data_IF_789596438088
#
_entry.id   IF_789596438088
#
_cell.length_a   1.000
_cell.length_b   1.000
_cell.length_c   1.000
_cell.angle_alpha   90.00
_cell.angle_beta   90.00
_cell.angle_gamma   90.00
#
_symmetry.space_group_name_H-M   'P 1'
#
loop_
_entity.id
_entity.type
_entity.pdbx_description
1 polymer ?
#
# COMPACT_ATOMS: atom_id res chain seq x y z
N UNK A 1 6.58 10.89 32.67
CA UNK A 1 6.70 10.46 31.11
C UNK A 1 7.51 9.45 30.58
N UNK A 2 6.69 8.56 29.66
CA UNK A 2 7.80 7.32 29.13
C UNK A 2 6.84 7.53 27.93
N UNK A 3 7.76 6.89 26.78
CA UNK A 3 7.58 6.50 25.40
C UNK A 3 6.92 5.03 25.23
N UNK A 4 5.98 4.65 24.62
CA UNK A 4 4.75 3.59 24.34
C UNK A 4 5.16 3.10 23.17
N UNK A 5 5.34 2.29 22.74
CA UNK A 5 4.75 1.65 21.09
C UNK A 5 3.71 1.16 21.11
N UNK A 6 3.09 1.41 20.26
CA UNK A 6 1.48 0.65 20.25
C UNK A 6 1.55 -0.58 18.55
N UNK A 7 1.28 -1.98 19.61
CA UNK A 7 1.92 -3.12 18.51
C UNK A 7 0.38 -3.20 17.87
N UNK A 8 0.25 -3.50 16.11
CA UNK A 8 -0.24 -3.85 15.91
C UNK A 8 -0.86 -5.84 15.54
N UNK A 9 -0.91 -6.55 15.28
CA UNK A 9 -1.28 -7.71 15.39
C UNK A 9 0.21 -8.55 14.85
N UNK A 10 0.94 -9.29 15.30
CA UNK A 10 2.10 -9.81 14.81
C UNK A 10 1.88 -11.06 14.33
N UNK A 11 1.33 -11.60 13.11
CA UNK A 11 0.99 -12.86 12.86
C UNK A 11 2.45 -14.29 13.13
N UNK A 12 1.91 -14.99 13.54
CA UNK A 12 2.43 -16.26 13.21
C UNK A 12 3.06 -16.70 11.67
N UNK A 13 3.74 -16.04 10.62
CA UNK A 13 4.88 -16.49 9.74
C UNK A 13 5.61 -17.52 10.39
N UNK A 14 4.81 -19.01 8.76
CA UNK A 14 5.62 -20.17 9.07
C UNK A 14 6.99 -19.43 7.54
N UNK A 15 8.25 -19.65 8.55
CA UNK A 15 9.17 -18.68 7.75
C UNK A 15 10.01 -20.09 6.72
N UNK A 16 9.93 -21.18 7.44
CA UNK A 16 9.98 -22.53 6.30
C UNK A 16 9.16 -22.62 5.24
N UNK A 17 7.79 -22.77 5.24
CA UNK A 17 6.88 -21.94 3.78
C UNK A 17 7.76 -20.80 2.97
N UNK A 18 7.81 -19.60 3.86
CA UNK A 18 8.13 -18.19 3.13
C UNK A 18 9.80 -19.06 2.27
N UNK A 19 10.69 -19.50 2.92
CA UNK A 19 11.84 -19.87 2.45
C UNK A 19 11.84 -20.65 1.08
N UNK A 20 10.77 -21.69 1.00
CA UNK A 20 10.93 -22.98 0.12
C UNK A 20 9.90 -22.48 -1.05
N UNK A 21 8.81 -21.17 -0.63
CA UNK A 21 8.14 -20.12 -1.54
C UNK A 21 8.77 -19.33 -2.35
N UNK A 22 9.51 -18.47 -1.60
CA UNK A 22 11.36 -17.87 -2.45
C UNK A 22 12.03 -18.37 -3.25
N UNK A 23 12.42 -19.89 -2.94
CA UNK A 23 13.34 -20.51 -3.82
C UNK A 23 12.57 -20.86 -4.76
N UNK A 24 11.54 -20.96 -5.25
CA UNK A 24 10.34 -21.67 -6.32
C UNK A 24 10.09 -20.44 -7.15
N UNK A 25 10.07 -19.18 -6.64
CA UNK A 25 9.64 -17.99 -6.78
C UNK A 25 11.19 -17.43 -7.96
N UNK A 26 12.16 -17.68 -7.36
CA UNK A 26 13.67 -17.00 -7.59
C UNK A 26 13.62 -18.02 -9.13
N UNK A 27 13.60 -19.69 -9.19
CA UNK A 27 14.02 -20.09 -9.98
C UNK A 27 12.69 -19.57 -11.20
N UNK A 28 11.53 -19.54 -11.14
CA UNK A 28 11.01 -19.01 -12.43
C UNK A 28 11.30 -17.62 -12.71
N UNK A 29 11.37 -16.91 -12.18
CA UNK A 29 12.37 -15.24 -12.15
C UNK A 29 13.62 -15.65 -13.03
N UNK A 30 14.72 -16.50 -12.78
CA UNK A 30 15.82 -16.84 -13.37
C UNK A 30 15.79 -16.94 -15.00
N UNK A 31 14.49 -17.28 -15.54
CA UNK A 31 13.89 -17.42 -16.31
C UNK A 31 14.18 -15.85 -17.39
N UNK A 32 13.44 -15.03 -17.09
CA UNK A 32 13.40 -13.41 -17.09
C UNK A 32 14.62 -12.97 -17.02
N UNK A 33 14.85 -12.37 -18.12
CA UNK A 33 15.85 -10.77 -17.60
C UNK A 33 15.39 -9.81 -16.59
N UNK A 34 16.46 -9.32 -15.63
CA UNK A 34 16.21 -8.30 -14.86
C UNK A 34 14.99 -7.04 -15.42
N UNK A 35 15.24 -6.51 -16.27
CA UNK A 35 14.18 -5.24 -16.61
C UNK A 35 12.59 -6.05 -17.45
N UNK A 36 12.67 -7.51 -16.99
CA UNK A 36 11.76 -8.04 -18.07
C UNK A 36 10.95 -8.77 -16.38
N UNK A 37 11.07 -8.81 -15.18
CA UNK A 37 10.77 -9.08 -13.54
C UNK A 37 9.99 -7.97 -12.80
N UNK A 38 8.98 -7.84 -12.95
CA UNK A 38 8.48 -6.74 -12.65
C UNK A 38 7.28 -7.39 -10.92
N UNK A 39 7.69 -6.09 -10.13
CA UNK A 39 6.58 -6.46 -8.51
C UNK A 39 5.70 -5.31 -9.03
N UNK A 40 4.56 -5.41 -8.02
CA UNK A 40 3.31 -4.36 -7.84
C UNK A 40 3.10 -4.56 -6.46
N UNK A 41 3.06 -3.53 -5.69
CA UNK A 41 2.46 -3.38 -4.49
C UNK A 41 1.52 -2.10 -4.45
N UNK A 42 0.59 -2.46 -3.03
CA UNK A 42 -0.04 -1.53 -2.49
C UNK A 42 0.52 -0.96 -1.10
N UNK A 43 0.75 0.55 -1.07
CA UNK A 43 0.40 0.95 -0.01
C UNK A 43 -0.39 2.15 0.43
N UNK A 44 -0.91 2.29 1.94
CA UNK A 44 -2.05 2.75 2.40
C UNK A 44 -1.13 4.09 3.20
N UNK A 45 -1.60 5.59 2.58
CA UNK A 45 -1.30 6.47 3.02
C UNK A 45 -2.23 6.97 3.78
N UNK A 46 -1.98 7.17 5.43
CA UNK A 46 -2.84 7.49 6.18
C UNK A 46 -2.73 8.88 7.21
N UNK A 47 -2.87 10.33 6.48
CA UNK A 47 -2.49 11.41 7.00
C UNK A 47 -2.94 11.60 8.38
N UNK A 48 -3.94 11.05 8.44
CA UNK A 48 -4.54 11.62 10.25
C UNK A 48 -4.28 10.47 11.00
N UNK A 49 -3.69 9.50 10.94
CA UNK A 49 -3.36 8.57 11.46
C UNK A 49 -2.47 9.09 12.42
N UNK A 50 -2.26 9.24 14.17
CA UNK A 50 -1.35 9.14 15.02
C UNK A 50 0.19 8.25 14.84
N UNK A 51 0.68 8.74 14.87
CA UNK A 51 1.78 8.21 14.87
C UNK A 51 1.99 6.50 16.24
N UNK A 52 3.12 5.98 15.51
CA UNK A 52 2.63 4.58 16.11
C UNK A 52 3.44 4.01 17.83
N UNK A 53 4.30 5.54 17.56
CA UNK A 53 4.50 5.94 19.41
C UNK A 53 4.48 7.28 19.72
N UNK A 54 4.50 7.21 20.88
CA UNK A 54 3.85 8.46 21.96
C UNK A 54 4.38 8.54 22.93
N UNK A 55 4.55 9.81 24.08
CA UNK A 55 5.18 10.41 25.52
C UNK A 55 3.39 10.09 25.66
N UNK A 56 3.91 9.21 26.60
CA UNK A 56 2.26 9.07 27.90
C UNK A 56 2.86 8.58 29.31
N UNK A 57 2.23 9.09 30.21
CA UNK A 57 1.99 8.30 31.49
C UNK A 57 1.69 7.15 32.06
N UNK A 58 1.25 6.73 30.85
CA UNK A 58 0.72 5.23 31.18
C UNK A 58 0.26 4.40 29.54
N UNK A 59 0.43 3.37 29.65
CA UNK A 59 0.04 2.53 28.41
C UNK A 59 -1.52 3.35 28.16
N UNK A 60 -1.82 3.25 26.86
CA UNK A 60 -2.99 3.74 26.63
C UNK A 60 -3.33 2.66 25.68
N UNK A 61 -5.11 2.52 25.56
CA UNK A 61 -5.61 1.50 24.52
C UNK A 61 -5.93 2.40 23.63
N UNK A 62 -5.80 1.56 22.63
CA UNK A 62 -5.90 2.61 20.77
C UNK A 62 -7.08 3.15 20.74
N UNK A 63 -6.48 4.56 19.94
CA UNK A 63 -7.85 5.23 19.97
C UNK A 63 -8.64 4.82 18.60
N UNK A 64 -9.82 4.94 18.53
CA UNK A 64 -10.37 4.85 16.64
C UNK A 64 -9.82 5.82 15.51
N UNK A 65 -8.96 5.06 15.20
CA UNK A 65 -8.34 5.90 14.10
C UNK A 65 -8.99 6.15 12.98
N UNK A 66 -8.94 7.54 13.00
CA UNK A 66 -9.73 8.06 11.52
C UNK A 66 -9.62 7.35 10.40
N UNK A 67 -10.19 6.32 9.72
CA UNK A 67 -10.20 5.91 8.66
C UNK A 67 -9.73 6.42 7.05
N UNK A 68 -9.37 7.57 7.10
CA UNK A 68 -8.95 7.97 5.70
C UNK A 68 -7.65 7.49 5.52
N UNK A 69 -7.97 7.06 4.28
CA UNK A 69 -7.06 6.11 3.53
C UNK A 69 -7.63 6.54 1.85
N UNK A 70 -5.89 6.75 1.57
CA UNK A 70 -5.25 6.24 0.02
C UNK A 70 -4.76 5.53 -0.49
N UNK A 71 -4.90 4.29 -1.14
CA UNK A 71 -4.11 3.53 -1.33
C UNK A 71 -3.84 3.70 -2.85
N UNK A 72 -2.25 3.45 -2.96
CA UNK A 72 -1.29 3.45 -3.77
C UNK A 72 -0.80 2.54 -4.23
N UNK A 73 -1.46 2.16 -5.88
CA UNK A 73 -0.84 1.13 -6.28
C UNK A 73 0.52 1.18 -7.02
N UNK A 74 1.91 0.74 -6.32
CA UNK A 74 3.23 1.04 -7.70
C UNK A 74 3.73 0.24 -7.44
N UNK A 75 4.25 -0.33 -9.00
CA UNK A 75 5.39 -0.92 -9.87
C UNK A 75 6.36 -0.41 -10.61
N UNK A 76 7.50 -1.80 -10.21
CA UNK A 76 8.88 -1.38 -11.38
C UNK A 76 9.39 -2.57 -11.68
N UNK A 77 10.22 -2.68 -12.38
CA UNK A 77 11.22 -3.90 -12.75
C UNK A 77 12.14 -3.94 -11.79
N UNK A 78 12.53 -4.82 -11.56
CA UNK A 78 13.86 -5.02 -11.26
C UNK A 78 15.15 -4.45 -11.05
N UNK A 79 15.34 -4.42 -12.10
CA UNK A 79 16.65 -3.30 -12.41
C UNK A 79 16.10 -2.07 -12.02
N UNK A 80 15.01 -1.78 -11.95
CA UNK A 80 14.56 -0.08 -12.05
C UNK A 80 14.58 0.97 -13.04
N UNK A 81 14.81 0.27 -14.74
CA UNK A 81 14.72 1.08 -15.65
C UNK A 81 13.23 1.54 -16.31
N UNK A 82 12.63 0.49 -15.62
CA UNK A 82 11.09 1.02 -15.58
C UNK A 82 10.29 1.42 -14.18
N UNK A 83 9.40 2.10 -14.10
CA UNK A 83 8.24 2.32 -13.40
C UNK A 83 7.05 2.52 -13.59
N UNK A 84 6.21 2.01 -13.30
CA UNK A 84 4.72 1.90 -13.98
C UNK A 84 4.34 2.84 -12.92
N UNK A 85 2.74 3.94 -14.17
CA UNK A 85 2.60 5.01 -13.50
C UNK A 85 1.65 4.41 -11.78
N UNK A 86 2.01 5.43 -11.15
CA UNK A 86 1.53 5.42 -10.04
C UNK A 86 -0.29 5.09 -9.64
N UNK A 87 -0.72 4.35 -9.80
CA UNK A 87 -2.35 4.01 -9.34
C UNK A 87 -3.07 4.30 -7.82
N UNK A 88 -3.61 5.85 -8.13
CA UNK A 88 -4.65 6.09 -7.00
C UNK A 88 -5.96 5.34 -6.71
N UNK A 89 -5.73 5.21 -5.37
CA UNK A 89 -7.38 4.27 -5.13
C UNK A 89 -7.91 5.04 -3.77
N UNK A 90 -9.37 5.32 -3.98
CA UNK A 90 -9.60 6.72 -2.29
C UNK A 90 -10.74 6.01 -2.53
N UNK A 91 -11.83 6.74 -1.37
CA UNK A 91 -13.69 6.47 -0.67
C UNK A 91 -14.42 7.23 -2.32
N UNK A 92 -14.10 8.19 -2.25
CA UNK A 92 -14.70 9.12 -3.47
C UNK A 92 -14.33 9.24 -4.94
N UNK A 93 -15.67 8.98 -5.47
CA UNK A 93 -14.93 9.32 -6.88
C UNK A 93 -14.35 10.74 -7.27
N UNK A 94 -14.57 11.97 -6.82
CA UNK A 94 -14.74 13.30 -6.66
C UNK A 94 -14.24 13.95 -5.74
N UNK A 95 -12.68 14.00 -5.26
CA UNK A 95 -12.61 14.66 -4.13
C UNK A 95 -12.38 15.71 -4.26
N UNK A 96 -13.05 16.59 -2.83
CA UNK A 96 -12.87 17.74 -2.83
C UNK A 96 -11.71 18.82 -3.00
N UNK A 97 -10.92 18.22 -3.24
CA UNK A 97 -9.68 19.17 -3.70
C UNK A 97 -9.57 19.51 -5.26
N UNK A 98 -9.69 18.64 -6.24
CA UNK A 98 -9.90 18.72 -7.22
C UNK A 98 -10.99 19.56 -7.81
N UNK A 99 -11.88 20.38 -7.10
CA UNK A 99 -13.21 21.49 -7.03
C UNK A 99 -13.52 21.00 -8.16
N UNK A 100 -13.16 21.91 -9.24
CA UNK A 100 -14.39 21.42 -10.67
C UNK A 100 -13.77 20.35 -11.18
N UNK A 101 -12.38 20.18 -11.38
CA UNK A 101 -12.08 18.98 -12.27
C UNK A 101 -12.13 17.87 -11.77
N UNK A 102 -11.39 16.28 -12.34
CA UNK A 102 -11.44 15.11 -12.23
C UNK A 102 -9.82 15.06 -11.77
N UNK A 103 -9.36 13.87 -10.82
CA UNK A 103 -8.05 13.43 -11.07
C UNK A 103 -7.89 13.30 -12.42
N UNK A 104 -8.31 12.41 -12.66
CA UNK A 104 -7.52 12.04 -14.47
C UNK A 104 -7.17 13.71 -15.21
N UNK A 105 -8.05 14.48 -15.65
CA UNK A 105 -7.95 15.86 -15.95
C UNK A 105 -6.43 16.50 -15.33
N UNK A 106 -5.95 15.88 -14.43
CA UNK A 106 -4.61 16.30 -13.78
C UNK A 106 -3.76 15.51 -13.43
N UNK A 107 -3.82 14.30 -14.55
CA UNK A 107 -3.17 13.17 -14.64
C UNK A 107 -2.78 12.16 -13.71
N UNK A 108 -3.67 11.86 -13.07
CA UNK A 108 -3.61 10.77 -12.06
C UNK A 108 -4.68 9.64 -12.71
N UNK A 109 -3.59 8.31 -12.23
CA UNK A 109 -4.68 6.98 -12.80
C UNK A 109 -5.38 6.94 -11.69
N UNK A 110 -6.48 7.08 -11.77
CA UNK A 110 -7.56 6.81 -10.32
C UNK A 110 -8.73 6.29 -10.46
N UNK A 111 -9.32 5.55 -9.64
CA UNK A 111 -10.24 5.03 -9.26
C UNK A 111 -10.82 5.02 -7.69
N UNK A 112 -12.18 4.54 -7.95
CA UNK A 112 -12.66 4.89 -6.68
C UNK A 112 -13.48 3.23 -6.02
N UNK A 113 -13.58 3.29 -4.71
CA UNK A 113 -14.40 2.27 -4.11
C UNK A 113 -14.63 2.61 -2.66
N UNK A 114 -15.63 1.66 -2.03
CA UNK A 114 -16.48 2.02 -0.73
C UNK A 114 -14.93 2.12 0.71
N UNK A 115 -14.34 0.77 -0.16
CA UNK A 115 -12.81 0.65 1.09
C UNK A 115 -11.77 1.40 0.87
N UNK A 116 -11.51 1.82 -0.40
CA UNK A 116 -10.35 2.36 -0.69
C UNK A 116 -9.26 1.39 -0.53
N UNK A 117 -9.57 0.31 -1.61
CA UNK A 117 -8.19 -1.06 -1.84
C UNK A 117 -8.43 -1.65 -3.02
N UNK A 118 -7.55 -1.91 -3.28
CA UNK A 118 -7.49 -2.62 -4.75
C UNK A 118 -8.23 -3.56 -4.86
N UNK A 119 -8.20 -4.18 -5.73
CA UNK A 119 -9.47 -5.09 -5.74
C UNK A 119 -9.39 -6.01 -7.41
N UNK A 120 -9.44 -6.85 -7.91
CA UNK A 120 -8.90 -8.36 -8.79
C UNK A 120 -9.36 -7.28 -9.87
N UNK A 121 -10.58 -7.13 -9.91
CA UNK A 121 -11.68 -6.10 -11.38
C UNK A 121 -10.51 -5.09 -11.17
N UNK A 122 -10.14 -4.13 -10.52
CA UNK A 122 -8.85 -2.85 -10.80
C UNK A 122 -7.46 -3.23 -11.17
N UNK A 123 -7.23 -4.26 -10.51
CA UNK A 123 -5.84 -4.89 -11.05
C UNK A 123 -5.89 -5.46 -12.43
N UNK A 124 -7.05 -6.00 -12.78
CA UNK A 124 -6.85 -6.35 -14.19
C UNK A 124 -7.38 -5.16 -15.20
N UNK A 125 -7.35 -4.30 -14.62
CA UNK A 125 -7.76 -3.19 -15.92
C UNK A 125 -6.35 -2.21 -16.54
#
# INVERSE_FOLDING_TARGET
IREYRRHGKAGSVDLEAVEEECTRCCQILAKFAPKDRFNFDETGFFPYAPPDRGLATKQMSGKKKEKFRITVGLGCNADGSEKLEPFFIRRFGKPRCFKKDTPEQWGFYYRHNKKAWMTSELFEE
#
